data_IF_182013843659
#
_entry.id   IF_182013843659
#
_cell.length_a   1.000
_cell.length_b   1.000
_cell.length_c   1.000
_cell.angle_alpha   90.00
_cell.angle_beta   90.00
_cell.angle_gamma   90.00
#
_symmetry.space_group_name_H-M   'P 1'
#
loop_
_entity.id
_entity.type
_entity.pdbx_description
1 polymer ?
#
# COMPACT_ATOMS: atom_id res chain seq x y z
N UNK A 1 -7.38 -15.10 4.10
CA UNK A 1 -6.53 -14.78 2.98
C UNK A 1 -6.06 -13.97 2.39
N UNK A 2 -4.97 -14.51 1.51
CA UNK A 2 -3.60 -13.48 1.54
C UNK A 2 -4.81 -12.65 0.78
N UNK A 3 -4.15 -10.67 0.31
CA UNK A 3 -4.85 -10.07 -0.55
C UNK A 3 -4.05 -10.38 -1.53
N UNK A 4 -5.06 -10.39 -2.95
CA UNK A 4 -4.23 -10.13 -3.81
C UNK A 4 -3.46 -8.88 -4.30
N UNK A 5 -2.15 -8.68 -4.71
CA UNK A 5 -0.94 -7.56 -4.43
C UNK A 5 -1.00 -6.68 -5.74
N UNK A 6 -1.63 -7.06 -6.78
CA UNK A 6 -1.61 -6.30 -8.01
C UNK A 6 -1.88 -4.78 -7.78
N UNK A 7 -1.18 -4.00 -8.32
CA UNK A 7 -1.09 -2.99 -8.15
C UNK A 7 -2.51 -1.74 -8.14
N UNK A 8 -3.35 -2.21 -9.01
CA UNK A 8 -4.01 -1.28 -9.43
C UNK A 8 -5.65 -1.46 -7.99
N UNK A 9 -4.95 -2.86 -7.30
CA UNK A 9 -6.44 -3.14 -6.46
C UNK A 9 -5.89 -2.05 -5.55
N UNK A 10 -4.79 -1.45 -5.08
CA UNK A 10 -4.33 -0.60 -3.83
C UNK A 10 -3.81 0.91 -3.95
N UNK A 11 -3.81 1.29 -2.96
CA UNK A 11 -3.62 2.75 -2.55
C UNK A 11 -2.04 2.82 -2.99
N UNK A 12 -1.68 4.62 -3.35
CA UNK A 12 -0.29 4.76 -3.76
C UNK A 12 0.76 4.12 -3.00
N UNK A 13 0.42 4.38 -1.56
CA UNK A 13 1.20 4.04 -0.26
C UNK A 13 1.33 2.48 0.09
N UNK A 14 0.39 1.98 -0.04
CA UNK A 14 0.28 0.80 -0.11
C UNK A 14 0.98 0.13 -1.12
N UNK A 15 0.92 0.49 -2.41
CA UNK A 15 1.64 0.01 -3.49
C UNK A 15 3.20 -0.09 -3.77
N UNK A 16 3.94 1.17 -2.38
CA UNK A 16 4.99 1.36 -2.28
C UNK A 16 5.40 0.35 -1.77
N UNK A 17 5.28 0.07 -0.58
CA UNK A 17 4.96 -1.38 0.30
C UNK A 17 5.31 -2.72 -0.86
N UNK A 18 4.13 -2.61 -1.72
CA UNK A 18 4.20 -3.74 -2.23
C UNK A 18 5.47 -4.41 -3.01
N UNK A 19 6.13 -2.83 -3.77
CA UNK A 19 7.11 -2.65 -4.71
C UNK A 19 8.38 -2.94 -3.83
N UNK A 20 8.57 -2.51 -2.77
CA UNK A 20 9.81 -2.77 -1.40
C UNK A 20 9.66 -4.45 -1.30
N UNK A 21 8.51 -4.78 -0.92
CA UNK A 21 8.60 -6.36 -0.77
C UNK A 21 8.92 -7.17 -2.14
N UNK A 22 8.52 -7.01 -3.43
CA UNK A 22 8.97 -7.65 -4.52
C UNK A 22 10.21 -7.17 -4.59
N UNK A 23 11.31 -6.17 -4.88
CA UNK A 23 12.09 -6.01 -4.80
C UNK A 23 12.89 -6.85 -3.46
N UNK A 24 12.72 -6.82 -2.00
CA UNK A 24 13.27 -7.85 -1.41
C UNK A 24 13.75 -9.53 -1.87
N UNK A 25 12.24 -9.62 -2.12
CA UNK A 25 11.87 -11.37 -3.05
C UNK A 25 13.07 -11.38 -3.93
N UNK A 26 12.98 -10.43 -5.27
CA UNK A 26 13.63 -10.41 -6.01
C UNK A 26 15.55 -10.53 -5.69
N UNK A 27 16.04 -9.88 -4.38
CA UNK A 27 17.17 -9.91 -4.37
C UNK A 27 17.32 -11.18 -3.28
N UNK A 28 16.64 -11.52 -2.48
CA UNK A 28 16.51 -12.34 -1.65
C UNK A 28 15.90 -13.65 -1.91
N UNK A 29 16.01 -14.04 -3.67
CA UNK A 29 15.40 -15.67 -3.64
C UNK A 29 15.19 -16.96 -3.14
N UNK A 30 16.37 -16.76 -2.19
CA UNK A 30 16.35 -18.19 -1.32
C UNK A 30 15.94 -17.54 -0.06
N UNK A 31 16.44 -16.55 0.54
CA UNK A 31 16.20 -16.36 1.80
C UNK A 31 15.06 -15.63 2.11
N UNK A 32 14.14 -15.33 1.30
CA UNK A 32 12.32 -15.06 1.07
C UNK A 32 12.02 -16.37 1.92
N UNK A 33 12.34 -17.54 1.94
CA UNK A 33 12.03 -18.72 2.75
C UNK A 33 12.52 -18.62 3.98
N UNK A 34 12.92 -18.18 4.43
CA UNK A 34 13.58 -18.23 5.63
C UNK A 34 13.37 -17.02 7.10
N UNK A 35 12.98 -15.81 5.78
CA UNK A 35 12.35 -14.78 6.53
C UNK A 35 12.78 -13.74 6.64
N UNK A 36 13.65 -13.49 5.75
CA UNK A 36 14.45 -12.07 5.10
C UNK A 36 13.90 -10.76 4.80
N UNK A 37 12.59 -11.15 4.37
CA UNK A 37 11.88 -10.31 4.07
C UNK A 37 10.21 -10.06 4.54
N UNK A 38 10.15 -10.50 6.25
CA UNK A 38 9.25 -10.42 6.93
C UNK A 38 8.70 -8.98 7.80
N UNK A 39 9.74 -7.95 7.49
CA UNK A 39 9.48 -6.71 7.86
C UNK A 39 8.74 -6.16 6.93
N UNK A 40 9.04 -6.32 5.73
CA UNK A 40 8.31 -5.42 4.60
C UNK A 40 6.75 -6.49 4.29
N UNK A 41 6.33 -7.76 4.76
CA UNK A 41 5.02 -8.63 4.34
C UNK A 41 4.48 -7.98 5.95
N UNK A 42 4.72 -8.04 6.48
CA UNK A 42 4.38 -7.09 7.99
C UNK A 42 3.72 -6.07 7.44
N UNK A 43 4.78 -4.84 6.69
CA UNK A 43 4.01 -3.44 6.37
C UNK A 43 3.20 -3.67 5.44
N UNK A 44 3.11 -4.52 4.44
CA UNK A 44 1.99 -4.83 3.46
C UNK A 44 0.93 -5.23 3.51
N UNK A 45 0.84 -6.16 4.85
CA UNK A 45 -0.53 -6.77 5.81
C UNK A 45 -0.54 -5.65 6.46
N UNK A 46 -0.33 -4.85 7.14
CA UNK A 46 -0.79 -3.87 8.34
C UNK A 46 -1.43 -2.77 7.41
N UNK A 47 -0.91 -2.15 5.73
CA UNK A 47 -1.08 -1.17 5.17
C UNK A 47 -2.43 -1.79 4.69
N UNK A 48 -2.62 -3.46 3.66
CA UNK A 48 -4.03 -3.41 2.96
C UNK A 48 -5.01 -3.66 4.00
N UNK A 49 -4.57 -4.05 5.36
CA UNK A 49 -5.45 -4.12 6.36
C UNK A 49 -6.51 -2.88 6.61
N UNK A 50 -5.08 -1.59 6.84
CA UNK A 50 -5.94 -0.27 6.90
C UNK A 50 -6.94 -0.15 5.37
N UNK A 51 -6.26 -0.23 4.34
CA UNK A 51 -6.90 0.30 3.28
C UNK A 51 -8.34 -0.38 3.32
N UNK A 52 -8.57 -1.74 3.55
CA UNK A 52 -10.16 -2.19 4.04
C UNK A 52 -10.96 -1.89 5.00
N UNK A 53 -9.87 -1.22 6.05
CA UNK A 53 -11.00 -0.55 7.08
C UNK A 53 -10.96 0.83 7.03
N UNK A 54 -10.79 1.56 6.09
CA UNK A 54 -10.85 2.76 5.37
C UNK A 54 -11.67 2.74 4.75
N UNK A 55 -11.88 1.63 3.77
CA UNK A 55 -12.88 1.39 2.61
C UNK A 55 -14.09 0.62 2.89
N UNK A 56 -14.06 0.32 4.26
CA UNK A 56 -15.37 0.02 5.41
C UNK A 56 -16.16 1.15 5.79
N UNK A 57 -15.13 1.99 6.24
CA UNK A 57 -15.41 3.21 7.07
C UNK A 57 -16.10 4.50 5.38
N UNK A 58 -16.02 4.20 4.76
CA UNK A 58 -16.15 5.36 3.67
C UNK A 58 -16.93 4.83 2.50
N UNK A 59 -18.06 3.39 3.15
CA UNK A 59 -18.82 3.17 2.26
C UNK A 59 -20.02 3.48 2.61
N UNK A 60 -20.68 4.44 1.38
CA UNK A 60 -22.16 4.92 1.85
C UNK A 60 -22.60 4.03 1.95
N UNK A 61 -23.95 4.20 2.84
CA UNK A 61 -24.97 2.90 3.31
C UNK A 61 -26.00 3.17 2.28
N UNK A 62 -26.45 3.83 1.52
CA UNK A 62 -27.70 4.41 0.42
C UNK A 62 -26.59 5.39 -0.37
N UNK A 63 -26.22 4.93 -1.72
CA UNK A 63 -25.47 5.78 -2.77
C UNK A 63 -24.69 5.08 -3.68
N UNK A 64 -23.27 5.75 -4.55
CA UNK A 64 -22.49 5.07 -5.39
C UNK A 64 -21.71 5.11 -4.73
N UNK A 65 -21.02 4.33 -4.44
CA UNK A 65 -19.28 4.11 -3.90
C UNK A 65 -18.36 5.30 -5.04
N UNK A 66 -18.38 6.62 -4.78
CA UNK A 66 -17.14 7.85 -5.16
C UNK A 66 -15.77 7.32 -4.57
N UNK A 67 -15.12 5.68 -5.06
CA UNK A 67 -13.64 5.72 -4.28
C UNK A 67 -13.02 5.78 -5.20
N UNK A 68 -12.13 6.69 -5.47
CA UNK A 68 -11.12 6.60 -6.25
C UNK A 68 -9.81 6.19 -4.83
N UNK A 69 -9.39 4.71 -4.86
CA UNK A 69 -8.95 4.58 -4.17
C UNK A 69 -6.87 4.89 -4.88
N UNK A 70 -6.64 6.35 -4.75
CA UNK A 70 -5.61 7.05 -5.27
C UNK A 70 -4.69 6.88 -4.08
N UNK A 71 -5.06 7.43 -2.73
CA UNK A 71 -4.50 7.93 -1.90
C UNK A 71 -5.34 7.63 -0.37
N UNK A 72 -4.41 6.79 0.50
CA UNK A 72 -4.52 6.18 1.99
C UNK A 72 -4.62 7.96 2.79
N UNK A 73 -5.81 8.26 3.73
CA UNK A 73 -5.90 9.06 4.69
C UNK A 73 -4.19 8.64 5.56
N UNK A 74 -3.76 10.26 6.24
CA UNK A 74 -2.60 9.76 6.73
C UNK A 74 -3.18 9.24 8.30
N UNK A 75 -4.68 9.20 8.39
CA UNK A 75 -4.72 8.71 9.30
C UNK A 75 -4.95 7.18 9.79
N UNK A 76 -4.90 6.86 8.39
CA UNK A 76 -4.80 4.92 8.15
C UNK A 76 -3.52 5.11 8.46
N UNK A 77 -2.47 5.73 7.97
CA UNK A 77 -0.97 5.61 8.45
C UNK A 77 -0.59 4.22 9.55
N UNK A 78 0.01 3.18 8.61
CA UNK A 78 1.03 2.44 9.79
C UNK A 78 2.26 2.88 10.06
N UNK A 79 2.56 2.26 11.21
CA UNK A 79 4.01 2.67 11.65
C UNK A 79 5.21 2.66 10.79
N UNK A 80 5.50 2.08 9.54
CA UNK A 80 5.83 1.52 8.19
C UNK A 80 5.60 3.15 7.61
N UNK A 81 4.78 3.50 7.29
CA UNK A 81 4.09 4.46 6.57
C UNK A 81 4.40 5.89 6.43
N UNK A 82 4.46 6.17 8.48
CA UNK A 82 4.92 7.21 9.06
C UNK A 82 6.14 7.56 9.12
N UNK A 83 7.16 6.33 9.04
CA UNK A 83 8.46 6.39 8.59
C UNK A 83 9.21 6.50 7.43
N UNK A 84 8.44 6.07 6.52
CA UNK A 84 8.62 6.69 5.02
C UNK A 84 8.52 8.32 4.68
N UNK A 85 7.08 8.68 5.33
CA UNK A 85 6.88 9.87 5.34
C UNK A 85 8.05 10.95 6.24
N UNK A 86 8.12 10.59 7.16
CA UNK A 86 9.65 11.14 7.86
C UNK A 86 10.66 11.01 7.23
N UNK A 87 11.08 10.07 6.34
CA UNK A 87 11.74 9.87 5.66
C UNK A 87 12.42 10.44 4.18
N UNK A 88 11.01 11.17 3.79
CA UNK A 88 10.93 11.82 2.54
C UNK A 88 10.54 11.34 1.17
N UNK A 89 10.83 9.99 1.92
CA UNK A 89 10.69 8.85 0.51
C UNK A 89 9.14 8.66 0.02
N UNK A 90 8.16 8.74 1.02
CA UNK A 90 6.95 8.89 0.13
C UNK A 90 6.86 10.28 -0.89
N UNK A 91 7.50 10.40 -1.92
CA UNK A 91 7.01 11.21 -3.04
C UNK A 91 6.22 10.91 -3.56
N UNK A 92 4.97 11.25 -2.88
CA UNK A 92 3.35 11.06 -3.55
C UNK A 92 3.22 12.82 -4.52
N UNK A 93 4.43 13.19 -4.93
CA UNK A 93 4.08 14.54 -4.68
C UNK A 93 3.88 15.03 -6.42
N UNK A 94 4.38 13.87 -7.42
CA UNK A 94 4.19 13.84 -8.66
C UNK A 94 2.89 13.02 -8.89
N UNK A 95 1.71 14.47 -8.76
CA UNK A 95 0.57 13.90 -9.81
C UNK A 95 0.81 12.88 -10.61
N UNK A 96 0.84 11.97 -10.99
CA UNK A 96 0.75 11.25 -12.71
C UNK A 96 -0.42 11.71 -12.71
N UNK A 97 -0.09 12.78 -13.73
CA UNK A 97 -0.65 13.14 -15.05
C UNK A 97 -1.48 12.06 -15.77
N UNK A 98 -2.59 11.57 -15.71
CA UNK A 98 -2.59 10.55 -16.47
C UNK A 98 -2.60 10.45 -17.56
N UNK A 99 -2.19 9.62 -18.16
CA UNK A 99 -1.62 9.11 -19.16
C UNK A 99 -3.29 9.61 -20.05
N UNK A 100 -3.53 10.49 -20.59
CA UNK A 100 -4.69 10.44 -21.87
C UNK A 100 -4.29 9.88 -22.68
N UNK A 101 -4.94 8.95 -22.70
CA UNK A 101 -5.00 8.18 -24.72
C UNK A 101 -6.01 8.88 -25.07
#
# INVERSE_FOLDING_TARGET
MLPDLSPHLHTSECNLLIQLLKNCWNENKIKKYIGECNYWDEAVWQCTKQERIYRRDTNPKYGKRLVENKRLPESYYTPALKKLKEQGVLLLDTESTGCKI
#
